data_IF_345972203540
#
_entry.id   IF_345972203540
#
_cell.length_a   1.000
_cell.length_b   1.000
_cell.length_c   1.000
_cell.angle_alpha   90.00
_cell.angle_beta   90.00
_cell.angle_gamma   90.00
#
_symmetry.space_group_name_H-M   'P 1'
#
loop_
_entity.id
_entity.type
_entity.pdbx_description
1 polymer ?
#
# COMPACT_ATOMS: atom_id res chain seq x y z
N UNK A 1 -4.22 -27.51 -25.86
CA UNK A 1 -4.69 -28.01 -24.83
C UNK A 1 -4.22 -27.61 -23.55
N UNK A 2 -5.35 -27.47 -22.40
CA UNK A 2 -5.82 -26.77 -21.33
C UNK A 2 -4.90 -27.07 -20.29
N UNK A 3 -3.34 -27.09 -19.92
CA UNK A 3 -3.08 -27.92 -18.76
C UNK A 3 -3.71 -27.31 -17.37
N UNK A 4 -3.61 -28.74 -16.78
CA UNK A 4 -4.08 -28.66 -15.37
C UNK A 4 -3.17 -27.84 -14.27
N UNK A 5 -3.92 -27.20 -13.09
CA UNK A 5 -3.24 -26.31 -12.54
C UNK A 5 -2.10 -26.90 -11.61
N UNK A 6 -2.19 -27.98 -11.02
CA UNK A 6 -1.09 -29.61 -10.49
C UNK A 6 0.29 -29.65 -11.39
N UNK A 7 -0.28 -29.60 -12.66
CA UNK A 7 0.94 -29.69 -13.55
C UNK A 7 1.88 -28.24 -13.63
N UNK A 8 1.00 -27.64 -13.58
CA UNK A 8 1.34 -25.92 -13.69
C UNK A 8 2.63 -25.36 -12.17
N UNK A 9 1.39 -25.92 -11.08
CA UNK A 9 2.33 -25.70 -9.94
C UNK A 9 3.68 -26.23 -9.66
N UNK A 10 3.45 -28.16 -10.08
CA UNK A 10 4.58 -28.93 -9.50
C UNK A 10 5.82 -28.24 -10.94
N UNK A 11 5.54 -28.21 -11.85
CA UNK A 11 6.41 -26.77 -12.67
C UNK A 11 7.16 -25.83 -11.74
N UNK A 12 6.31 -25.09 -11.50
CA UNK A 12 6.49 -23.02 -10.98
C UNK A 12 7.39 -23.47 -9.52
N UNK A 13 7.30 -24.68 -8.83
CA UNK A 13 7.80 -25.17 -7.69
C UNK A 13 9.31 -25.60 -8.04
N UNK A 14 9.65 -26.30 -8.89
CA UNK A 14 10.91 -26.75 -8.99
C UNK A 14 12.10 -25.75 -9.78
N UNK A 15 11.85 -24.27 -9.78
CA UNK A 15 12.25 -23.38 -10.14
C UNK A 15 13.14 -22.84 -9.01
N UNK A 16 14.21 -22.47 -9.69
CA UNK A 16 15.18 -21.90 -9.07
C UNK A 16 15.80 -21.05 -9.82
N UNK A 17 17.11 -20.16 -8.93
CA UNK A 17 17.39 -19.19 -9.37
C UNK A 17 18.54 -18.87 -10.43
N UNK A 18 19.09 -20.12 -10.80
CA UNK A 18 19.85 -20.69 -12.25
C UNK A 18 18.90 -20.13 -13.71
N UNK A 19 19.76 -19.35 -14.05
CA UNK A 19 19.66 -19.15 -15.16
C UNK A 19 19.08 -19.96 -16.38
N UNK A 20 19.56 -21.23 -16.32
CA UNK A 20 18.78 -22.74 -16.95
C UNK A 20 17.19 -22.81 -16.53
N UNK A 21 17.70 -22.88 -15.34
CA UNK A 21 15.94 -23.02 -14.52
C UNK A 21 14.51 -22.28 -14.78
N UNK A 22 15.25 -20.45 -14.90
CA UNK A 22 14.27 -19.78 -15.55
C UNK A 22 14.24 -19.88 -16.97
N UNK A 23 14.85 -19.81 -17.67
CA UNK A 23 14.88 -19.53 -19.14
C UNK A 23 13.95 -21.06 -19.62
N UNK A 24 14.18 -22.15 -19.11
CA UNK A 24 13.86 -23.39 -19.58
C UNK A 24 11.84 -23.14 -19.13
N UNK A 25 11.64 -22.46 -18.42
CA UNK A 25 10.62 -22.65 -17.13
C UNK A 25 9.88 -21.48 -18.55
N UNK A 26 10.48 -20.36 -18.46
CA UNK A 26 10.09 -19.18 -19.57
C UNK A 26 9.14 -19.67 -20.42
N UNK A 27 10.51 -20.57 -21.36
CA UNK A 27 9.78 -21.00 -23.06
C UNK A 27 9.01 -21.98 -22.37
N UNK A 28 8.96 -22.77 -21.72
CA UNK A 28 7.56 -23.61 -21.08
C UNK A 28 6.35 -22.85 -21.36
N UNK A 29 6.06 -21.81 -20.48
CA UNK A 29 5.01 -20.51 -20.19
C UNK A 29 4.82 -20.60 -21.75
N UNK A 30 5.50 -19.91 -22.31
CA UNK A 30 5.21 -18.94 -23.69
C UNK A 30 4.94 -20.64 -25.08
N UNK A 31 5.15 -21.62 -24.67
CA UNK A 31 4.95 -22.83 -25.51
C UNK A 31 3.30 -22.87 -25.08
N UNK A 32 3.22 -22.87 -23.68
CA UNK A 32 1.71 -22.85 -23.43
C UNK A 32 0.72 -21.78 -23.31
N UNK A 33 0.90 -20.49 -24.11
CA UNK A 33 0.67 -19.30 -24.33
C UNK A 33 -1.09 -19.27 -24.09
N UNK A 34 -1.59 -20.27 -24.15
CA UNK A 34 -3.17 -20.61 -24.15
C UNK A 34 -3.88 -20.81 -22.97
N UNK A 35 -2.87 -21.39 -21.89
CA UNK A 35 -3.29 -21.28 -20.46
C UNK A 35 -2.28 -20.32 -20.16
N UNK A 36 -2.23 -19.45 -20.64
CA UNK A 36 -1.38 -17.99 -20.19
C UNK A 36 -2.72 -17.78 -18.54
N UNK A 37 -3.56 -17.35 -18.79
CA UNK A 37 -4.55 -17.08 -17.34
C UNK A 37 -4.35 -18.06 -16.25
N UNK A 38 -4.46 -19.61 -16.21
CA UNK A 38 -4.33 -20.34 -15.16
C UNK A 38 -2.72 -20.28 -14.86
N UNK A 39 -2.04 -20.18 -15.90
CA UNK A 39 -0.14 -20.20 -15.27
C UNK A 39 0.07 -18.41 -14.19
N UNK A 40 -0.65 -17.42 -14.71
CA UNK A 40 -0.31 -16.27 -14.11
C UNK A 40 -1.41 -16.83 -12.75
N UNK A 41 -2.38 -16.99 -12.86
CA UNK A 41 -3.45 -17.45 -11.46
C UNK A 41 -2.45 -18.44 -10.36
N UNK A 42 -2.30 -19.56 -10.81
CA UNK A 42 -1.46 -20.18 -10.08
C UNK A 42 0.30 -19.92 -9.65
N UNK A 43 0.36 -19.01 -10.39
CA UNK A 43 1.72 -18.05 -10.01
C UNK A 43 1.72 -16.85 -9.01
N UNK A 44 0.81 -16.78 -8.94
CA UNK A 44 0.07 -15.94 -7.89
C UNK A 44 0.16 -16.33 -6.33
N UNK A 45 -0.52 -17.30 -6.89
CA UNK A 45 -1.08 -18.49 -5.70
C UNK A 45 -0.44 -18.68 -4.89
N UNK A 46 0.92 -19.12 -5.34
CA UNK A 46 2.31 -19.86 -5.32
C UNK A 46 3.67 -19.00 -4.47
N UNK A 47 3.42 -17.88 -5.62
CA UNK A 47 4.03 -16.49 -4.81
C UNK A 47 3.78 -16.07 -3.29
N UNK A 48 2.56 -15.96 -3.36
CA UNK A 48 2.19 -15.47 -1.99
C UNK A 48 2.35 -16.45 -0.48
N UNK A 49 2.39 -18.09 -0.92
CA UNK A 49 2.96 -19.36 -0.08
C UNK A 49 4.20 -19.30 0.01
N UNK A 50 5.54 -19.43 -1.12
CA UNK A 50 6.62 -19.44 -1.22
C UNK A 50 7.43 -18.74 -0.60
N UNK A 51 8.79 -19.24 -0.35
CA UNK A 51 9.97 -18.98 0.03
C UNK A 51 10.67 -18.36 -0.46
N UNK A 52 11.33 -16.97 0.16
CA UNK A 52 11.96 -15.94 -0.50
C UNK A 52 12.97 -16.31 -2.15
N UNK A 53 13.75 -17.49 -1.81
CA UNK A 53 14.44 -17.51 -2.66
C UNK A 53 13.04 -18.23 -3.74
N UNK A 54 12.22 -18.88 -3.67
CA UNK A 54 11.43 -19.36 -4.58
C UNK A 54 11.00 -17.90 -5.51
N UNK A 55 10.19 -17.16 -4.45
CA UNK A 55 9.40 -15.87 -4.85
C UNK A 55 10.59 -15.07 -5.78
N UNK A 56 12.32 -15.13 -5.58
CA UNK A 56 12.54 -14.45 -6.64
C UNK A 56 12.84 -15.08 -7.66
N UNK A 57 13.06 -16.23 -7.78
CA UNK A 57 12.97 -17.30 -9.00
C UNK A 57 11.98 -17.21 -9.58
N UNK A 58 10.68 -17.11 -8.98
CA UNK A 58 9.23 -17.27 -10.09
C UNK A 58 9.15 -15.72 -10.34
N UNK A 59 9.59 -14.46 -9.78
CA UNK A 59 9.83 -13.30 -10.47
C UNK A 59 10.62 -13.06 -11.57
N UNK A 60 12.07 -13.82 -11.74
CA UNK A 60 12.83 -13.78 -13.13
C UNK A 60 11.83 -14.34 -14.16
N UNK A 61 11.22 -15.76 -13.47
CA UNK A 61 10.54 -16.37 -14.70
C UNK A 61 9.53 -15.47 -15.46
N UNK A 62 8.81 -14.63 -14.78
CA UNK A 62 8.02 -13.71 -15.30
C UNK A 62 8.51 -12.74 -16.21
N UNK A 63 9.45 -12.23 -15.26
CA UNK A 63 10.44 -11.37 -15.96
C UNK A 63 10.57 -11.54 -17.87
N UNK A 64 11.24 -12.60 -17.87
CA UNK A 64 11.58 -13.25 -18.54
C UNK A 64 10.93 -13.55 -20.11
N UNK A 65 9.78 -14.34 -19.24
CA UNK A 65 8.32 -14.23 -19.84
C UNK A 65 7.62 -12.71 -20.80
N UNK A 66 7.58 -11.80 -20.22
CA UNK A 66 7.15 -10.37 -20.29
C UNK A 66 8.09 -10.23 -21.75
N UNK A 67 9.98 -10.05 -21.16
CA UNK A 67 10.84 -9.67 -22.16
C UNK A 67 10.38 -10.47 -23.66
N UNK A 68 10.37 -11.69 -23.14
CA UNK A 68 10.31 -12.48 -24.43
C UNK A 68 9.00 -12.40 -24.89
N UNK A 69 7.83 -11.94 -24.29
CA UNK A 69 6.74 -11.77 -25.33
C UNK A 69 6.96 -10.46 -26.00
N UNK A 70 7.39 -9.68 -25.46
CA UNK A 70 7.83 -7.87 -25.96
C UNK A 70 8.24 -8.04 -27.24
N UNK A 71 9.44 -9.26 -27.59
CA UNK A 71 10.16 -9.80 -29.11
C UNK A 71 9.24 -10.35 -30.08
N UNK A 72 8.29 -10.92 -29.48
CA UNK A 72 7.62 -12.26 -30.63
C UNK A 72 5.99 -11.09 -30.63
N UNK A 73 5.64 -10.99 -32.13
CA UNK A 73 4.26 -10.98 -31.84
C UNK A 73 3.04 -11.07 -30.40
N UNK A 74 3.34 -11.57 -29.53
CA UNK A 74 2.32 -12.30 -28.67
C UNK A 74 2.35 -11.35 -27.71
N UNK A 75 3.18 -10.13 -27.73
CA UNK A 75 2.97 -9.11 -26.12
C UNK A 75 1.81 -8.84 -25.79
N UNK A 76 0.53 -8.47 -26.50
CA UNK A 76 -0.47 -8.04 -25.71
C UNK A 76 -1.42 -9.25 -24.84
N UNK A 77 -1.40 -10.13 -25.17
CA UNK A 77 -2.16 -11.57 -24.53
C UNK A 77 -0.90 -11.52 -23.01
N UNK A 78 0.18 -11.67 -22.99
CA UNK A 78 1.04 -12.36 -22.17
C UNK A 78 1.38 -11.44 -21.31
N UNK A 79 1.84 -9.98 -22.09
CA UNK A 79 1.87 -8.98 -21.24
C UNK A 79 0.40 -8.25 -20.39
N UNK A 80 -1.15 -8.51 -20.64
CA UNK A 80 -1.93 -8.17 -19.92
C UNK A 80 -2.15 -8.98 -18.65
N UNK A 81 -1.59 -10.27 -19.27
CA UNK A 81 -2.22 -11.43 -18.44
C UNK A 81 -1.43 -10.95 -16.65
N UNK A 82 -0.11 -10.71 -17.07
CA UNK A 82 0.64 -11.05 -15.96
C UNK A 82 0.47 -9.25 -15.19
N UNK A 83 0.55 -7.95 -15.65
CA UNK A 83 -0.26 -6.82 -15.64
C UNK A 83 -0.55 -6.80 -14.17
N UNK A 84 -1.74 -7.18 -13.70
CA UNK A 84 -2.70 -6.67 -12.09
C UNK A 84 -1.90 -7.65 -11.47
N UNK A 85 -1.08 -8.66 -11.62
CA UNK A 85 -0.55 -9.59 -10.67
C UNK A 85 0.76 -8.74 -10.61
N UNK A 86 2.02 -8.24 -11.09
CA UNK A 86 2.78 -7.44 -10.36
C UNK A 86 2.41 -6.71 -9.04
N UNK A 87 1.68 -5.90 -8.92
CA UNK A 87 1.04 -4.78 -8.27
C UNK A 87 0.48 -5.96 -6.91
N UNK A 88 -0.06 -6.57 -6.94
CA UNK A 88 -0.59 -7.80 -5.80
C UNK A 88 0.91 -8.46 -5.18
N UNK A 89 1.36 -9.31 -5.91
CA UNK A 89 2.43 -9.93 -5.71
C UNK A 89 3.79 -8.94 -5.21
N UNK A 90 3.79 -7.50 -5.26
CA UNK A 90 4.71 -6.72 -4.71
C UNK A 90 4.44 -6.15 -3.35
N UNK A 91 3.07 -5.80 -3.41
CA UNK A 91 2.59 -5.50 -2.32
C UNK A 91 2.07 -6.35 -0.99
N UNK A 92 2.53 -7.91 -1.19
CA UNK A 92 2.42 -9.40 -0.76
C UNK A 92 4.12 -9.10 -0.31
N UNK A 93 5.30 -8.66 -0.60
CA UNK A 93 6.58 -8.70 -0.76
C UNK A 93 6.63 -7.42 0.53
N UNK A 94 5.94 -6.19 0.01
CA UNK A 94 6.30 -5.43 1.04
C UNK A 94 5.50 -5.29 2.48
N UNK A 95 4.51 -6.30 2.55
CA UNK A 95 3.50 -6.49 3.65
C UNK A 95 4.71 -7.41 4.50
N UNK A 96 5.45 -8.08 3.72
CA UNK A 96 5.98 -9.32 4.99
C UNK A 96 7.43 -8.72 4.46
N UNK A 97 7.86 -7.61 4.23
CA UNK A 97 9.13 -6.68 4.34
C UNK A 97 9.61 -6.65 5.64
N UNK A 98 9.24 -6.70 7.09
CA UNK A 98 9.10 -5.87 8.31
C UNK A 98 9.50 -7.42 9.16
N UNK A 99 9.54 -8.60 8.21
CA UNK A 99 9.82 -9.90 8.75
C UNK A 99 11.00 -11.11 8.32
N UNK A 100 11.29 -10.47 7.45
CA UNK A 100 12.40 -10.79 6.50
C UNK A 100 13.98 -10.40 6.65
N UNK A 101 14.96 -10.96 6.84
CA UNK A 101 16.51 -10.37 7.64
C UNK A 101 17.35 -9.99 6.08
N UNK A 102 16.76 -10.18 4.81
CA UNK A 102 17.78 -9.58 3.93
C UNK A 102 17.21 -8.90 3.20
N UNK A 103 16.00 -8.70 2.83
CA UNK A 103 15.06 -7.52 1.77
C UNK A 103 16.01 -7.76 0.12
N UNK A 104 16.09 -9.79 0.30
CA UNK A 104 16.62 -9.48 -1.06
C UNK A 104 15.56 -9.73 -2.41
N UNK A 105 14.53 -10.42 -2.24
CA UNK A 105 13.23 -9.77 -2.83
C UNK A 105 12.96 -8.81 -3.30
N UNK A 106 12.96 -7.63 -2.53
CA UNK A 106 12.96 -6.76 -2.76
C UNK A 106 14.10 -6.28 -3.51
N UNK A 107 15.05 -6.10 -3.56
CA UNK A 107 16.06 -6.04 -4.70
C UNK A 107 15.85 -6.68 -5.90
N UNK A 108 15.41 -7.89 -5.63
CA UNK A 108 15.10 -7.96 -7.28
C UNK A 108 13.90 -7.68 -7.79
N UNK A 109 12.78 -7.23 -7.11
CA UNK A 109 11.76 -6.26 -7.56
C UNK A 109 12.33 -4.96 -8.18
N UNK A 110 13.14 -4.63 -7.52
CA UNK A 110 13.54 -3.15 -7.68
C UNK A 110 14.39 -2.95 -9.42
N UNK A 111 15.51 -4.25 -9.46
CA UNK A 111 16.29 -4.69 -10.46
C UNK A 111 15.04 -4.87 -11.92
N UNK A 112 14.07 -5.69 -11.23
CA UNK A 112 12.96 -5.57 -12.26
C UNK A 112 12.45 -4.62 -13.06
N UNK A 113 11.70 -3.52 -12.06
CA UNK A 113 10.90 -2.73 -12.87
C UNK A 113 12.15 -1.61 -12.81
N UNK A 114 13.25 -1.50 -13.16
CA UNK A 114 14.63 -0.63 -13.82
C UNK A 114 14.70 -1.26 -15.02
N UNK A 115 14.37 -2.30 -15.27
CA UNK A 115 14.62 -3.76 -16.23
C UNK A 115 13.18 -3.31 -17.75
N UNK A 116 12.22 -3.26 -16.46
CA UNK A 116 10.89 -2.53 -17.55
C UNK A 116 10.75 -1.14 -17.76
N UNK A 117 11.61 -0.64 -17.45
CA UNK A 117 11.57 1.25 -17.41
C UNK A 117 12.40 1.15 -18.55
N UNK A 118 13.60 0.61 -18.69
CA UNK A 118 14.53 1.17 -19.58
C UNK A 118 14.25 0.03 -20.75
N UNK A 119 14.11 -1.34 -20.95
CA UNK A 119 13.37 -1.88 -21.97
C UNK A 119 11.82 -1.44 -22.76
N UNK A 120 10.94 -0.28 -22.05
CA UNK A 120 9.79 -0.01 -22.61
C UNK A 120 8.97 -1.39 -22.24
N UNK A 121 8.82 -1.92 -21.28
CA UNK A 121 8.10 -3.43 -21.08
C UNK A 121 6.48 -3.42 -20.93
N UNK A 122 6.43 -2.61 -20.24
CA UNK A 122 5.45 -1.43 -19.51
C UNK A 122 5.11 0.05 -19.74
N UNK A 123 3.96 0.76 -19.46
CA UNK A 123 4.19 2.27 -19.93
C UNK A 123 4.33 2.66 -18.37
N UNK A 124 5.15 4.02 -18.46
CA UNK A 124 5.43 4.50 -17.63
C UNK A 124 4.09 4.62 -16.32
N UNK A 125 2.60 5.20 -16.34
CA UNK A 125 2.03 4.97 -15.59
C UNK A 125 1.99 3.15 -14.83
N UNK A 126 2.27 2.47 -15.70
CA UNK A 126 2.05 0.82 -15.25
C UNK A 126 3.34 0.92 -14.13
N UNK A 127 3.92 1.10 -14.56
CA UNK A 127 5.54 1.44 -13.88
C UNK A 127 5.15 2.09 -11.88
N UNK A 128 4.88 3.23 -12.51
CA UNK A 128 4.50 4.27 -11.44
C UNK A 128 3.59 3.19 -10.45
N UNK A 129 2.45 2.62 -10.73
CA UNK A 129 1.50 1.86 -10.13
C UNK A 129 2.28 1.00 -8.94
N UNK A 130 3.34 0.36 -10.00
CA UNK A 130 4.21 -0.86 -9.33
C UNK A 130 4.76 -0.31 -8.29
N UNK A 131 5.88 0.32 -8.59
CA UNK A 131 6.72 1.78 -7.52
C UNK A 131 6.08 1.97 -6.50
N UNK A 132 4.93 2.61 -6.63
CA UNK A 132 4.04 3.13 -5.56
C UNK A 132 3.64 1.88 -4.54
N UNK A 133 3.11 0.91 -5.41
CA UNK A 133 2.90 -0.52 -4.80
C UNK A 133 4.57 -1.10 -3.79
N UNK A 134 5.81 -0.67 -4.32
CA UNK A 134 6.57 -0.88 -3.46
C UNK A 134 7.11 -0.02 -2.36
N UNK A 135 6.76 1.15 -2.86
CA UNK A 135 7.02 2.26 -1.79
C UNK A 135 6.25 2.60 -0.40
N UNK A 136 4.62 1.48 -0.83
CA UNK A 136 3.74 1.57 0.10
C UNK A 136 3.26 3.39 -0.51
N UNK A 137 3.20 3.90 -0.88
CA UNK A 137 2.84 5.48 -1.72
C UNK A 137 1.88 4.70 -2.72
N UNK A 138 0.42 4.56 -2.51
CA UNK A 138 -0.68 4.60 -3.67
C UNK A 138 -1.02 6.46 -3.59
N UNK A 139 -0.42 6.93 -4.46
CA UNK A 139 -0.45 8.63 -5.07
C UNK A 139 0.29 9.56 -4.24
N UNK A 140 1.49 10.14 -4.78
CA UNK A 140 1.73 11.17 -4.40
C UNK A 140 1.41 12.05 -5.37
N UNK A 141 0.85 13.26 -5.40
CA UNK A 141 0.77 14.50 -5.74
C UNK A 141 -0.66 15.45 -5.97
N UNK A 142 -1.09 15.96 -5.05
CA UNK A 142 -1.97 17.39 -5.64
C UNK A 142 -3.37 16.97 -5.25
N UNK A 143 -4.18 15.79 -5.15
CA UNK A 143 -4.98 14.99 -4.88
C UNK A 143 -5.46 15.05 -3.33
N UNK A 144 -6.01 15.86 -2.76
CA UNK A 144 -6.29 15.70 -1.23
C UNK A 144 -6.70 14.68 -1.13
N UNK A 145 -6.21 13.69 0.01
CA UNK A 145 -6.47 12.44 0.13
C UNK A 145 -7.57 12.79 1.25
N UNK A 146 -8.75 13.12 0.95
CA UNK A 146 -9.99 13.14 2.10
C UNK A 146 -10.09 12.09 2.81
N UNK A 147 -9.54 11.97 4.19
CA UNK A 147 -9.53 11.13 4.70
C UNK A 147 -11.06 11.61 5.32
N UNK A 148 -11.96 10.86 5.09
CA UNK A 148 -13.36 10.76 5.78
C UNK A 148 -13.59 9.60 7.23
N UNK A 149 -12.97 10.95 8.39
CA UNK A 149 -13.44 10.57 9.62
C UNK A 149 -14.78 9.60 9.89
N UNK A 150 -15.86 10.25 8.81
CA UNK A 150 -17.00 10.02 9.25
C UNK A 150 -17.44 8.29 8.80
N UNK A 151 -16.57 8.04 7.75
CA UNK A 151 -16.84 6.50 6.82
C UNK A 151 -15.89 6.01 8.08
N UNK A 152 -14.90 6.22 8.44
CA UNK A 152 -14.20 5.21 9.71
C UNK A 152 -14.66 4.99 10.94
N UNK A 153 -15.82 6.27 11.47
CA UNK A 153 -16.24 6.33 12.54
C UNK A 153 -17.70 5.13 12.31
N UNK A 154 -17.84 5.07 10.87
CA UNK A 154 -19.00 3.89 10.62
C UNK A 154 -18.56 2.40 10.65
N UNK A 155 -17.70 2.85 9.67
CA UNK A 155 -16.97 1.06 10.16
C UNK A 155 -16.46 0.36 11.52
N UNK A 156 -16.17 1.24 11.94
CA UNK A 156 -15.57 1.33 13.36
C UNK A 156 -17.09 0.33 14.08
N UNK A 157 -18.15 1.59 14.12
CA UNK A 157 -19.15 1.02 14.65
C UNK A 157 -19.56 -0.45 14.08
N UNK A 158 -19.59 -0.52 12.60
CA UNK A 158 -20.05 -1.73 11.98
C UNK A 158 -19.41 -2.94 12.63
N UNK A 159 -18.42 -2.86 13.26
CA UNK A 159 -17.13 -3.97 13.22
C UNK A 159 -18.16 -4.33 14.78
N UNK A 160 -17.65 -3.16 15.16
CA UNK A 160 -18.42 -3.56 16.60
C UNK A 160 -19.57 -4.13 17.03
N UNK A 161 -20.41 -3.90 16.62
CA UNK A 161 -22.18 -3.78 16.31
C UNK A 161 -21.52 -5.59 15.71
N UNK A 162 -21.18 -6.58 14.81
CA UNK A 162 -20.53 -7.60 14.09
C UNK A 162 -19.90 -8.44 15.55
N UNK A 163 -19.28 -7.68 16.20
CA UNK A 163 -18.32 -8.24 17.15
C UNK A 163 -19.40 -8.52 18.28
N UNK A 164 -20.27 -8.18 18.91
CA UNK A 164 -21.70 -8.19 19.76
C UNK A 164 -22.31 -9.45 19.41
N UNK A 165 -22.72 -9.53 18.00
CA UNK A 165 -23.57 -11.05 17.38
C UNK A 165 -22.68 -11.97 17.85
N UNK A 166 -21.27 -11.74 17.50
CA UNK A 166 -20.51 -13.00 16.99
C UNK A 166 -19.83 -13.49 18.34
N UNK A 167 -19.77 -12.92 19.97
CA UNK A 167 -20.12 -12.92 21.04
C UNK A 167 -21.32 -13.69 21.48
N UNK A 168 -22.45 -13.53 21.21
CA UNK A 168 -23.60 -13.77 21.12
C UNK A 168 -23.80 -15.24 20.97
N UNK A 169 -23.38 -15.67 19.31
CA UNK A 169 -23.42 -16.88 18.95
C UNK A 169 -22.23 -17.47 20.08
N UNK A 170 -21.10 -17.02 19.82
CA UNK A 170 -20.41 -18.21 20.25
C UNK A 170 -20.76 -18.71 21.82
N UNK A 171 -21.17 -17.93 22.51
CA UNK A 171 -22.55 -18.19 23.77
C UNK A 171 -23.65 -19.18 23.20
N UNK A 172 -24.28 -19.39 22.34
CA UNK A 172 -25.42 -20.26 21.72
C UNK A 172 -24.61 -21.67 21.53
N UNK A 173 -23.48 -21.39 20.60
CA UNK A 173 -22.78 -22.48 20.47
C UNK A 173 -21.84 -23.33 21.58
N UNK A 174 -21.39 -22.64 22.99
CA UNK A 174 -20.85 -22.98 23.63
C UNK A 174 -22.32 -23.79 24.51
N UNK A 175 -23.28 -23.89 24.78
CA UNK A 175 -24.02 -24.20 25.28
C UNK A 175 -24.75 -25.59 24.64
N UNK A 176 -24.70 -25.42 22.98
CA UNK A 176 -25.12 -26.41 22.13
C UNK A 176 -24.34 -27.78 22.54
N UNK A 177 -25.46 -29.01 22.35
CA UNK A 177 -24.62 -30.28 22.16
C UNK A 177 -24.13 -31.08 20.84
N UNK A 178 -23.19 -31.20 20.43
CA UNK A 178 -22.89 -31.05 19.44
C UNK A 178 -22.35 -33.01 19.59
N UNK A 179 -22.29 -33.78 20.66
CA UNK A 179 -21.81 -35.02 20.88
C UNK A 179 -22.77 -36.06 20.59
N UNK A 180 -23.00 -36.19 19.38
CA UNK A 180 -23.94 -36.84 18.34
C UNK A 180 -23.71 -38.44 18.64
N UNK A 181 -22.18 -38.99 18.65
CA UNK A 181 -21.53 -40.04 17.53
C UNK A 181 -21.90 -40.99 19.29
N UNK A 182 -22.30 -40.48 20.71
CA UNK A 182 -22.62 -41.32 21.69
C UNK A 182 -23.93 -41.50 21.85
N UNK A 183 -24.80 -40.69 21.31
CA UNK A 183 -26.25 -41.19 21.37
C UNK A 183 -26.90 -42.06 20.14
N UNK A 184 -25.66 -42.48 19.07
CA UNK A 184 -26.34 -42.84 17.93
C UNK A 184 -26.98 -44.10 18.39
N UNK A 185 -26.57 -45.22 19.76
CA UNK A 185 -27.09 -46.22 19.85
C UNK A 185 -28.49 -46.13 20.49
N UNK A 186 -28.35 -45.35 21.04
CA UNK A 186 -29.60 -45.07 22.64
C UNK A 186 -30.76 -44.17 21.49
N UNK A 187 -30.18 -43.62 20.82
CA UNK A 187 -31.16 -42.93 20.15
C UNK A 187 -32.40 -43.27 18.21
N UNK A 188 -30.93 -44.14 17.91
CA UNK A 188 -31.53 -44.96 16.78
C UNK A 188 -31.90 -46.25 16.69
N UNK A 189 -33.27 -46.63 18.01
CA UNK A 189 -33.82 -47.67 17.90
C UNK A 189 -34.81 -48.17 17.01
N UNK A 190 -35.49 -47.47 16.98
CA UNK A 190 -37.12 -47.60 15.56
C UNK A 190 -37.01 -46.54 14.43
N UNK A 191 -37.61 -46.61 13.34
CA UNK A 191 -37.02 -45.30 12.63
C UNK A 191 -37.86 -44.02 12.60
N UNK A 192 -38.79 -43.87 13.64
CA UNK A 192 -39.18 -42.28 14.20
C UNK A 192 -38.06 -41.51 14.82
N UNK A 193 -37.38 -42.67 15.73
CA UNK A 193 -36.74 -42.07 16.43
C UNK A 193 -35.67 -41.50 15.73
N UNK A 194 -34.67 -42.69 14.71
CA UNK A 194 -33.42 -42.17 13.87
C UNK A 194 -34.18 -40.90 13.13
N UNK A 195 -35.46 -40.81 12.73
CA UNK A 195 -35.73 -39.88 11.89
C UNK A 195 -35.58 -38.52 12.02
N UNK A 196 -36.35 -38.38 13.48
CA UNK A 196 -35.54 -37.08 14.39
C UNK A 196 -34.52 -36.67 15.08
N UNK A 197 -33.76 -37.99 15.18
CA UNK A 197 -32.30 -37.73 15.45
C UNK A 197 -31.33 -37.20 14.54
N UNK A 198 -31.77 -37.29 13.28
CA UNK A 198 -31.36 -37.07 12.13
C UNK A 198 -31.72 -35.73 11.45
N UNK A 199 -32.87 -35.43 11.81
CA UNK A 199 -32.92 -33.85 11.75
C UNK A 199 -32.24 -32.81 12.75
N UNK A 200 -32.23 -33.57 14.20
CA UNK A 200 -30.87 -32.93 15.25
C UNK A 200 -30.09 -32.41 14.59
N UNK A 201 -29.33 -33.72 13.80
CA UNK A 201 -28.10 -33.36 13.59
C UNK A 201 -28.11 -32.08 12.37
N UNK A 202 -28.58 -32.53 11.39
CA UNK A 202 -29.19 -31.66 10.58
C UNK A 202 -29.12 -29.92 10.95
N UNK A 203 -29.78 -29.83 11.67
CA UNK A 203 -30.04 -28.36 12.27
C UNK A 203 -28.86 -28.00 12.91
N UNK A 204 -27.95 -29.01 13.81
CA UNK A 204 -26.76 -28.57 14.39
C UNK A 204 -25.60 -28.29 13.22
N UNK A 205 -25.20 -28.87 12.09
CA UNK A 205 -24.56 -28.75 10.95
C UNK A 205 -25.20 -27.22 10.44
N UNK A 206 -26.28 -27.19 10.33
CA UNK A 206 -26.56 -25.83 9.85
C UNK A 206 -26.73 -24.60 10.39
N UNK A 207 -26.80 -24.91 12.02
CA UNK A 207 -25.96 -24.17 13.11
C UNK A 207 -24.43 -23.86 13.10
N UNK A 208 -23.92 -24.57 12.40
CA UNK A 208 -22.09 -24.52 12.44
C UNK A 208 -21.97 -23.84 11.12
N UNK A 209 -22.59 -24.05 10.11
CA UNK A 209 -22.35 -24.00 8.73
C UNK A 209 -22.67 -21.94 8.92
N UNK A 210 -23.64 -21.70 9.33
CA UNK A 210 -24.42 -20.56 9.54
C UNK A 210 -22.88 -19.57 10.51
N UNK A 211 -22.80 -20.18 11.36
CA UNK A 211 -21.67 -19.23 12.41
C UNK A 211 -20.21 -18.68 11.40
N UNK A 212 -19.78 -20.24 10.86
CA UNK A 212 -18.85 -20.49 9.62
C UNK A 212 -18.67 -19.14 8.83
N UNK A 213 -19.87 -19.03 7.89
CA UNK A 213 -20.27 -17.89 7.27
C UNK A 213 -20.12 -16.72 7.96
N UNK A 214 -20.46 -16.22 9.14
CA UNK A 214 -21.23 -15.02 9.63
C UNK A 214 -19.60 -15.05 9.91
N UNK A 215 -18.32 -15.49 10.67
CA UNK A 215 -17.49 -15.53 10.94
C UNK A 215 -16.63 -15.05 9.88
N UNK A 216 -16.36 -15.76 8.66
CA UNK A 216 -15.82 -15.41 7.45
C UNK A 216 -16.56 -13.87 7.10
N UNK A 217 -17.33 -13.40 6.83
CA UNK A 217 -18.03 -12.29 6.57
C UNK A 217 -17.59 -11.00 7.79
N UNK A 218 -17.25 -11.43 9.10
CA UNK A 218 -16.75 -10.56 9.94
C UNK A 218 -15.24 -10.34 10.03
N UNK A 219 -14.86 -11.53 9.75
CA UNK A 219 -13.44 -11.34 9.26
C UNK A 219 -13.09 -10.94 8.07
N UNK A 220 -13.60 -10.45 6.81
CA UNK A 220 -13.11 -9.56 6.06
C UNK A 220 -13.91 -8.20 6.24
N UNK A 221 -14.74 -8.32 7.38
CA UNK A 221 -14.98 -6.59 7.73
C UNK A 221 -13.51 -6.24 8.39
N UNK A 222 -13.36 -7.14 9.10
CA UNK A 222 -12.23 -6.36 10.05
C UNK A 222 -10.88 -6.52 9.09
N UNK A 223 -10.43 -7.19 8.38
CA UNK A 223 -9.48 -6.74 7.47
C UNK A 223 -9.45 -5.30 6.70
N UNK A 224 -10.47 -5.06 6.08
CA UNK A 224 -10.83 -4.35 5.83
C UNK A 224 -11.23 -2.27 6.70
N UNK A 225 -11.61 -2.70 8.08
CA UNK A 225 -11.53 -1.85 8.92
C UNK A 225 -10.09 -1.60 8.90
N UNK A 226 -8.82 -2.47 9.20
CA UNK A 226 -7.41 -2.47 9.51
C UNK A 226 -6.89 -1.66 8.37
N UNK A 227 -7.53 -1.76 6.79
CA UNK A 227 -6.91 -0.89 5.64
C UNK A 227 -7.39 0.83 6.05
N UNK A 228 -8.71 1.05 6.33
CA UNK A 228 -9.29 2.04 6.52
C UNK A 228 -8.19 2.62 7.88
N UNK A 229 -8.47 1.85 8.83
CA UNK A 229 -7.03 2.44 10.32
C UNK A 229 -5.78 3.10 9.58
N UNK A 230 -5.13 2.00 8.67
CA UNK A 230 -3.84 2.15 8.29
C UNK A 230 -3.79 3.26 7.33
N UNK A 231 -4.68 4.11 6.45
CA UNK A 231 -4.72 4.78 5.68
C UNK A 231 -5.41 5.94 6.90
N UNK A 232 -5.94 5.90 7.75
CA UNK A 232 -6.09 7.54 8.94
C UNK A 232 -4.83 7.53 9.59
N UNK A 233 -3.97 6.50 10.18
CA UNK A 233 -2.59 6.54 10.73
C UNK A 233 -2.01 7.39 9.66
N UNK A 234 -1.58 6.95 8.44
CA UNK A 234 -0.48 7.99 7.20
C UNK A 234 -1.29 8.47 7.25
N UNK A 235 -2.55 9.18 7.24
CA UNK A 235 -3.19 10.77 6.70
C UNK A 235 -2.92 11.48 8.10
N UNK A 236 -3.36 11.27 9.31
CA UNK A 236 -2.89 12.46 10.93
C UNK A 236 -1.54 12.52 10.62
N UNK A 237 -0.87 11.57 10.24
CA UNK A 237 0.93 11.47 10.69
C UNK A 237 1.52 12.53 9.73
N UNK A 238 0.86 12.87 8.46
CA UNK A 238 1.42 13.98 7.63
C UNK A 238 0.42 15.64 8.32
N UNK A 239 -0.67 14.99 8.66
CA UNK A 239 -1.25 16.21 8.87
C UNK A 239 -0.23 16.46 10.33
N UNK A 240 0.24 15.83 11.33
CA UNK A 240 0.76 16.44 12.44
C UNK A 240 2.30 17.07 11.77
N UNK A 241 2.77 16.50 10.87
CA UNK A 241 3.83 17.17 10.20
C UNK A 241 3.44 18.60 9.87
N UNK A 242 2.55 19.05 9.46
CA UNK A 242 2.76 20.12 8.64
C UNK A 242 2.44 21.25 9.72
N UNK A 243 1.28 20.87 10.59
CA UNK A 243 0.71 21.41 11.84
C UNK A 243 2.45 22.11 12.83
N UNK A 244 3.23 21.03 12.41
CA UNK A 244 4.38 21.35 13.69
C UNK A 244 5.07 21.95 12.33
N UNK A 245 5.39 22.06 11.14
CA UNK A 245 6.17 22.76 10.77
C UNK A 245 5.41 24.32 10.67
N UNK A 246 3.67 24.70 10.59
CA UNK A 246 3.27 25.65 10.77
C UNK A 246 3.51 26.45 12.27
N UNK A 247 4.01 25.46 13.55
CA UNK A 247 3.78 25.87 15.04
C UNK A 247 4.95 26.57 14.96
N UNK A 248 6.15 25.77 14.72
CA UNK A 248 7.64 26.29 14.10
C UNK A 248 7.70 28.09 13.88
N UNK A 249 7.30 28.34 12.51
CA UNK A 249 7.10 29.59 12.21
C UNK A 249 6.32 30.31 12.51
N UNK A 250 5.22 30.42 13.59
CA UNK A 250 4.39 30.76 14.48
C UNK A 250 5.22 31.37 15.39
N UNK A 251 5.99 30.31 16.29
CA UNK A 251 6.66 30.77 17.61
C UNK A 251 7.68 31.67 17.07
N UNK A 252 8.89 31.27 15.80
CA UNK A 252 9.87 32.19 15.60
C UNK A 252 9.38 33.75 15.44
N UNK A 253 8.05 33.64 14.64
CA UNK A 253 7.39 35.30 14.27
C UNK A 253 7.35 35.77 15.29
N UNK A 254 6.69 34.96 16.69
CA UNK A 254 6.20 35.62 17.81
C UNK A 254 8.00 36.16 18.61
N UNK A 255 8.65 35.69 18.59
CA UNK A 255 10.15 35.70 18.92
C UNK A 255 10.42 37.01 18.19
N UNK A 256 10.44 37.21 16.98
CA UNK A 256 10.76 38.20 15.93
C UNK A 256 10.15 39.67 16.59
N UNK A 257 8.43 39.50 16.94
CA UNK A 257 8.05 40.75 17.32
C UNK A 257 8.59 40.82 18.90
N UNK A 258 8.46 40.20 19.45
CA UNK A 258 9.16 40.28 20.95
C UNK A 258 10.89 40.75 20.95
N UNK A 259 11.79 40.57 19.95
CA UNK A 259 12.98 41.56 19.62
C UNK A 259 12.65 42.51 19.09
N UNK A 260 11.95 43.22 18.21
CA UNK A 260 11.42 44.24 17.58
C UNK A 260 10.93 45.24 19.01
N UNK A 261 10.12 44.59 19.37
CA UNK A 261 9.50 44.81 20.77
C UNK A 261 10.59 45.92 21.80
N UNK A 262 11.22 44.75 22.04
CA UNK A 262 12.52 45.41 23.37
C UNK A 262 13.42 46.14 22.52
N UNK A 263 13.71 45.87 21.49
CA UNK A 263 14.30 47.13 20.35
C UNK A 263 13.94 48.59 20.40
N UNK A 264 12.58 48.37 20.35
CA UNK A 264 11.93 49.69 20.21
C UNK A 264 11.90 50.73 21.77
N UNK A 265 11.53 49.46 22.69
CA UNK A 265 11.45 49.75 24.14
C UNK A 265 12.99 50.74 24.36
N UNK A 266 13.64 50.02 24.00
CA UNK A 266 15.36 50.63 24.17
C UNK A 266 15.81 52.13 23.19
N UNK A 267 14.81 52.09 22.34
CA UNK A 267 15.14 53.34 21.60
C UNK A 267 14.48 54.47 22.32
N UNK A 268 13.33 54.07 23.00
CA UNK A 268 12.72 55.05 23.60
C UNK A 268 13.01 55.46 25.07
N UNK A 269 14.12 54.11 25.81
CA UNK A 269 14.67 54.41 26.60
C UNK A 269 15.71 55.77 26.66
N UNK A 270 16.80 55.36 25.50
CA UNK A 270 18.03 55.93 25.09
C UNK A 270 18.09 57.46 24.03
N UNK A 271 17.38 57.43 23.72
CA UNK A 271 16.63 57.99 22.28
C UNK A 271 17.41 58.16 21.11
N UNK A 272 18.29 56.70 21.09
CA UNK A 272 19.51 56.78 19.90
C UNK A 272 18.32 55.80 18.97
N UNK A 273 18.61 55.67 17.66
CA UNK A 273 18.41 54.75 16.98
C UNK A 273 19.23 54.32 16.52
N UNK A 274 18.78 52.74 16.55
CA UNK A 274 19.94 52.03 15.76
C UNK A 274 19.59 51.89 14.19
N UNK A 275 20.90 52.11 13.15
CA UNK A 275 20.97 52.28 12.31
C UNK A 275 21.91 53.55 12.03
N UNK A 276 23.15 53.04 11.41
CA UNK A 276 24.07 53.80 10.56
C UNK A 276 22.99 54.63 9.73
N UNK A 277 23.17 56.13 9.77
CA UNK A 277 22.49 57.15 8.61
C UNK A 277 23.33 56.35 7.03
N UNK A 278 22.34 55.98 5.98
CA UNK A 278 23.17 55.61 5.08
C UNK A 278 24.14 56.11 4.58
N UNK A 279 25.41 56.37 4.10
CA UNK A 279 26.75 56.93 4.29
C UNK A 279 26.22 58.37 3.34
N UNK A 280 26.54 59.34 3.34
CA UNK A 280 26.02 60.44 2.77
C UNK A 280 26.43 60.28 1.11
N UNK A 281 27.26 59.93 0.83
CA UNK A 281 27.23 58.92 -0.81
C UNK A 281 26.28 58.04 -1.90
N UNK A 282 25.46 57.41 -0.18
CA UNK A 282 24.28 56.25 -0.67
C UNK A 282 23.46 56.70 -1.78
N UNK A 283 23.17 56.36 -2.97
CA UNK A 283 22.44 57.32 -4.00
C UNK A 283 20.76 56.82 -3.35
N UNK A 284 20.47 58.03 -3.09
CA UNK A 284 18.31 58.32 -2.85
C UNK A 284 18.24 57.52 -3.35
N UNK A 285 17.21 56.24 -2.94
CA UNK A 285 16.08 55.20 -3.79
C UNK A 285 15.57 56.15 -4.65
N UNK A 286 15.71 55.67 -6.31
CA UNK A 286 14.82 56.07 -7.18
C UNK A 286 13.16 55.64 -7.34
N UNK A 287 12.69 56.28 -7.83
CA UNK A 287 11.03 56.10 -7.42
C UNK A 287 10.84 54.76 -8.16
N UNK A 288 11.94 54.33 -9.25
CA UNK A 288 11.88 52.81 -10.10
C UNK A 288 12.47 51.45 -9.10
N UNK A 289 12.64 51.99 -8.28
CA UNK A 289 13.59 50.80 -6.99
C UNK A 289 12.75 50.49 -5.98
N UNK A 290 11.31 50.78 -6.37
CA UNK A 290 10.33 49.72 -5.31
C UNK A 290 10.34 48.32 -5.88
N UNK A 291 10.98 48.04 -4.43
CA UNK A 291 10.94 46.15 -4.57
C UNK A 291 10.01 45.97 -4.87
N UNK A 292 8.50 46.31 -4.75
CA UNK A 292 7.53 45.97 -4.99
C UNK A 292 6.68 46.71 -6.02
N UNK A 293 7.34 47.20 -6.93
CA UNK A 293 6.64 47.65 -8.06
C UNK A 293 5.77 47.29 -9.03
N UNK A 294 6.22 45.47 -9.46
CA UNK A 294 4.98 44.71 -9.62
C UNK A 294 4.08 43.85 -9.12
N UNK A 295 4.19 44.24 -7.76
CA UNK A 295 3.07 43.91 -6.62
C UNK A 295 3.86 42.51 -5.79
N UNK A 296 2.99 42.44 -4.60
CA UNK A 296 4.13 41.44 -3.43
C UNK A 296 3.78 39.66 -3.95
N UNK A 297 2.53 39.56 -5.03
CA UNK A 297 2.73 38.52 -5.16
C UNK A 297 3.91 38.20 -6.16
N UNK A 298 4.03 39.37 -7.37
CA UNK A 298 5.06 38.92 -8.14
C UNK A 298 6.51 38.73 -7.49
N UNK A 299 6.75 39.13 -6.62
CA UNK A 299 7.85 39.32 -5.74
C UNK A 299 8.07 38.41 -5.12
N UNK A 300 7.05 37.47 -4.75
CA UNK A 300 6.75 36.44 -4.03
C UNK A 300 7.33 35.24 -4.50
N UNK A 301 6.62 34.72 -6.19
CA UNK A 301 7.17 34.22 -6.86
C UNK A 301 8.28 34.05 -7.45
N UNK A 302 9.41 35.08 -7.73
CA UNK A 302 10.68 35.17 -8.42
C UNK A 302 11.38 35.09 -7.28
N UNK A 303 11.35 34.94 -6.26
CA UNK A 303 11.75 35.06 -4.39
C UNK A 303 11.85 33.55 -4.43
N UNK A 304 10.75 32.61 -4.72
CA UNK A 304 10.42 31.20 -4.29
C UNK A 304 11.43 30.46 -5.42
N UNK A 305 11.28 30.85 -6.80
CA UNK A 305 11.86 30.18 -7.87
C UNK A 305 13.49 30.36 -7.57
N UNK A 306 13.90 31.41 -6.91
CA UNK A 306 15.39 31.62 -6.55
C UNK A 306 15.85 30.61 -5.68
N UNK A 307 15.16 30.59 -4.53
CA UNK A 307 15.10 30.05 -3.27
C UNK A 307 15.15 28.15 -3.57
N UNK A 308 14.34 27.88 -4.70
CA UNK A 308 14.57 26.27 -4.78
C UNK A 308 15.55 25.79 -6.01
N UNK A 309 15.68 26.79 -6.79
CA UNK A 309 17.24 26.97 -7.68
C UNK A 309 18.55 26.62 -6.83
N UNK A 310 18.43 27.34 -5.47
CA UNK A 310 19.97 27.25 -4.49
C UNK A 310 19.54 25.71 -3.76
N UNK A 311 18.29 25.38 -3.61
CA UNK A 311 18.17 24.07 -2.89
C UNK A 311 18.51 22.87 -4.04
N UNK A 312 18.70 23.06 -5.05
CA UNK A 312 18.77 21.93 -6.26
C UNK A 312 20.27 22.21 -6.22
N UNK A 313 21.37 23.29 -6.27
CA UNK A 313 22.77 22.84 -6.24
C UNK A 313 23.81 23.02 -4.96
N UNK A 314 22.97 22.64 -3.78
CA UNK A 314 23.42 22.06 -2.93
C UNK A 314 23.36 20.40 -3.07
N UNK A 315 23.89 19.43 -3.52
CA UNK A 315 23.92 18.17 -3.39
C UNK A 315 24.73 17.67 -2.50
N UNK A 316 23.52 16.84 -1.51
CA UNK A 316 24.43 15.64 -0.85
C UNK A 316 24.63 14.24 -1.40
#
# INVERSE_FOLDING_TARGET
>A
MVLSPEIIERRLRAVDQTSESIQTTSMWIMHHKDSIAEIVKVWIELFKTASDSLQIALFYVANDVCQKAKKRGDAAILLNAFAPHWTSAISVVKSLSSSRENGGVIKAIERILDIFDERQVYSKSQLDDMRSALIGVNETEEGGFEFDTDVLAKFIEAYHKGEMVMERARGILARSDFNFKDKIKSRMKDRQGGEKFLEEIEMAQKKLENFLSTLSKHKTRGTHLMEILDAGKRFFTLQLRDVIVVEDAYQKFSSGIDAVRLELEEMLKTNIYPGASPPRDAPSPTPNEDPFQDGVETVFERNYFFLNAKLKDDNW
#
